data_IF_745502329439
#
_entry.id   IF_745502329439
#
_cell.length_a   1.000
_cell.length_b   1.000
_cell.length_c   1.000
_cell.angle_alpha   90.00
_cell.angle_beta   90.00
_cell.angle_gamma   90.00
#
_symmetry.space_group_name_H-M   'P 1'
#
loop_
_entity.id
_entity.type
_entity.pdbx_description
1 polymer ?
#
# COMPACT_ATOMS: atom_id res chain seq x y z
N UNK A 1 -24.21 -2.17 55.47
CA UNK A 1 -25.28 -2.38 53.77
C UNK A 1 -24.03 -2.02 52.69
N UNK A 2 -22.89 -2.75 52.91
CA UNK A 2 -21.58 -2.26 52.38
C UNK A 2 -20.81 -3.52 51.68
N UNK A 3 -20.93 -4.50 51.43
CA UNK A 3 -20.44 -5.71 50.64
C UNK A 3 -20.85 -6.41 49.47
N UNK A 4 -21.88 -5.64 49.00
CA UNK A 4 -22.37 -5.85 47.58
C UNK A 4 -22.42 -4.95 46.36
N UNK A 5 -21.72 -4.02 46.94
CA UNK A 5 -21.28 -3.40 45.95
C UNK A 5 -19.55 -3.58 44.96
N UNK A 6 -18.87 -4.03 45.94
CA UNK A 6 -17.63 -4.65 45.62
C UNK A 6 -17.60 -5.63 44.74
N UNK A 7 -18.45 -7.00 44.82
CA UNK A 7 -18.62 -7.97 44.20
C UNK A 7 -19.60 -7.73 43.02
N UNK A 8 -20.40 -6.70 42.52
CA UNK A 8 -20.83 -6.23 41.09
C UNK A 8 -19.74 -5.23 40.82
N UNK A 9 -19.22 -4.60 41.58
CA UNK A 9 -17.76 -4.12 40.41
C UNK A 9 -16.34 -4.99 40.25
N UNK A 10 -16.39 -5.89 40.99
CA UNK A 10 -15.64 -7.02 40.54
C UNK A 10 -15.95 -7.82 38.86
N UNK A 11 -17.10 -8.43 39.03
CA UNK A 11 -17.68 -8.80 38.24
C UNK A 11 -17.84 -8.10 37.03
N UNK A 12 -17.89 -6.34 36.64
CA UNK A 12 -18.11 -5.89 36.28
C UNK A 12 -16.56 -5.77 35.39
N UNK A 13 -15.40 -5.58 36.22
CA UNK A 13 -14.31 -5.61 35.46
C UNK A 13 -13.54 -7.55 34.91
N UNK A 14 -14.65 -7.97 35.18
CA UNK A 14 -14.26 -9.65 34.67
C UNK A 14 -14.52 -9.34 33.38
N UNK A 15 -16.10 -9.06 33.23
CA UNK A 15 -16.47 -9.34 32.04
C UNK A 15 -15.88 -8.27 31.08
N UNK A 16 -15.40 -6.84 31.44
CA UNK A 16 -14.75 -5.94 30.74
C UNK A 16 -13.59 -6.62 30.16
N UNK A 17 -12.74 -7.34 31.00
CA UNK A 17 -11.65 -7.75 30.56
C UNK A 17 -11.58 -9.07 29.14
N UNK A 18 -12.83 -9.80 29.36
CA UNK A 18 -12.81 -10.58 28.89
C UNK A 18 -13.40 -10.20 27.60
N UNK A 19 -14.25 -9.32 27.69
CA UNK A 19 -14.55 -8.67 26.37
C UNK A 19 -13.28 -8.13 25.60
N UNK A 20 -12.22 -6.92 26.49
CA UNK A 20 -11.31 -6.67 25.70
C UNK A 20 -10.26 -8.07 24.84
N UNK A 21 -10.14 -8.84 25.45
CA UNK A 21 -9.51 -9.85 25.34
C UNK A 21 -10.55 -10.80 23.90
N UNK A 22 -11.37 -10.73 23.99
CA UNK A 22 -12.43 -11.25 22.81
C UNK A 22 -12.02 -10.05 21.26
N UNK A 23 -12.22 -9.18 21.76
CA UNK A 23 -11.81 -8.14 20.53
C UNK A 23 -10.54 -7.97 20.32
N UNK A 24 -9.35 -7.85 21.09
CA UNK A 24 -8.04 -7.96 20.42
C UNK A 24 -7.76 -9.18 20.12
N UNK A 25 -8.52 -10.55 20.65
CA UNK A 25 -7.98 -11.78 19.52
C UNK A 25 -8.62 -11.62 18.05
N UNK A 26 -9.93 -11.29 18.23
CA UNK A 26 -10.80 -11.05 16.91
C UNK A 26 -10.10 -10.28 15.54
N UNK A 27 -9.38 -9.20 16.63
CA UNK A 27 -8.93 -8.28 15.64
C UNK A 27 -7.40 -8.82 15.32
N UNK A 28 -6.75 -9.75 15.79
CA UNK A 28 -5.71 -10.49 15.98
C UNK A 28 -5.73 -11.45 14.79
N UNK A 29 -6.96 -12.36 14.84
CA UNK A 29 -6.78 -13.00 14.23
C UNK A 29 -7.31 -12.31 12.16
N UNK A 30 -7.87 -11.84 12.34
CA UNK A 30 -8.59 -10.74 11.29
C UNK A 30 -6.99 -10.07 10.67
N UNK A 31 -6.23 -9.78 11.28
CA UNK A 31 -4.48 -8.83 10.75
C UNK A 31 -3.91 -10.14 10.23
N UNK A 32 -4.24 -11.58 11.48
CA UNK A 32 -2.78 -12.63 10.91
C UNK A 32 -3.74 -13.25 9.53
N UNK A 33 -4.63 -12.85 9.35
CA UNK A 33 -5.28 -13.82 7.36
C UNK A 33 -4.35 -12.52 6.83
N UNK A 34 -4.19 -11.15 6.96
CA UNK A 34 -3.10 -10.58 5.81
C UNK A 34 -1.72 -10.59 6.23
N UNK A 35 -0.74 -11.65 6.94
CA UNK A 35 0.36 -12.08 6.81
C UNK A 35 0.86 -13.72 6.62
N UNK A 36 -0.46 -13.82 5.82
CA UNK A 36 0.06 -15.39 4.90
C UNK A 36 1.40 -15.03 4.06
N UNK A 37 2.47 -15.64 4.21
CA UNK A 37 3.65 -15.37 3.27
C UNK A 37 3.13 -15.76 1.54
N UNK A 38 3.74 -15.05 0.68
CA UNK A 38 3.65 -14.76 -0.45
C UNK A 38 3.55 -16.16 -1.35
N UNK A 39 3.41 -17.24 -0.97
CA UNK A 39 4.06 -18.44 -1.31
C UNK A 39 2.56 -18.93 -2.10
N UNK A 40 1.58 -18.50 -1.63
CA UNK A 40 -0.03 -19.08 -2.03
C UNK A 40 -0.54 -18.43 -2.75
N UNK A 41 -0.32 -16.96 -3.72
CA UNK A 41 -0.96 -16.24 -4.06
C UNK A 41 -0.77 -16.09 -5.70
N UNK A 42 -1.65 -16.99 -6.16
CA UNK A 42 -1.89 -17.56 -7.84
C UNK A 42 -2.60 -16.50 -8.49
N UNK A 43 -1.03 -15.85 -8.97
CA UNK A 43 -1.22 -14.92 -10.52
C UNK A 43 -2.25 -14.13 -10.89
N UNK A 44 -3.44 -13.46 -9.89
CA UNK A 44 -3.70 -12.11 -10.24
C UNK A 44 -3.40 -11.18 -9.35
N UNK A 45 -2.38 -10.64 -9.46
CA UNK A 45 -2.08 -9.29 -8.26
C UNK A 45 -3.10 -8.34 -8.85
N UNK A 46 -3.99 -7.43 -8.02
CA UNK A 46 -4.48 -6.34 -8.25
C UNK A 46 -3.91 -4.95 -7.94
N UNK A 47 -4.13 -3.94 -8.71
CA UNK A 47 -3.44 -2.63 -8.35
C UNK A 47 -2.95 -2.43 -7.16
N UNK A 48 -3.92 -2.87 -6.09
CA UNK A 48 -3.60 -2.70 -4.47
C UNK A 48 -2.53 -3.50 -4.34
N UNK A 49 -2.42 -4.08 -4.43
CA UNK A 49 -1.42 -5.74 -4.32
C UNK A 49 0.16 -5.10 -4.39
N UNK A 50 -0.14 -4.67 -5.71
CA UNK A 50 1.11 -4.23 -6.24
C UNK A 50 1.77 -3.03 -5.16
N UNK A 51 0.68 -1.89 -5.55
CA UNK A 51 1.10 -1.01 -4.92
C UNK A 51 1.38 -1.29 -3.34
N UNK A 52 0.82 -2.15 -2.78
CA UNK A 52 1.17 -2.61 -0.83
C UNK A 52 2.63 -3.01 -1.11
N UNK A 53 2.84 -3.73 -2.28
CA UNK A 53 4.59 -4.35 -2.67
C UNK A 53 5.41 -3.39 -2.85
N UNK A 54 4.86 -2.20 -3.74
CA UNK A 54 5.75 -0.89 -4.04
C UNK A 54 6.28 -0.58 -2.53
N UNK A 55 4.99 -0.29 -1.99
CA UNK A 55 5.42 0.57 -0.36
C UNK A 55 6.10 -0.49 0.91
N UNK A 56 6.16 -1.94 0.47
CA UNK A 56 6.83 -2.98 1.72
C UNK A 56 8.07 -3.26 1.52
N UNK A 57 8.55 -3.53 -0.48
CA UNK A 57 9.53 -3.76 -0.66
C UNK A 57 10.72 -2.84 -0.50
N UNK A 58 11.59 -3.45 0.43
CA UNK A 58 12.86 -3.03 0.34
C UNK A 58 14.13 -3.46 -0.03
N UNK A 59 14.61 -1.97 -0.85
CA UNK A 59 15.51 -2.27 -1.89
C UNK A 59 17.55 -2.11 -1.44
N UNK A 60 17.28 -1.76 0.14
CA UNK A 60 18.23 -1.11 0.69
C UNK A 60 18.80 0.32 1.23
N UNK A 61 17.79 0.87 0.20
CA UNK A 61 18.08 2.40 0.35
C UNK A 61 16.30 3.06 0.76
N UNK A 62 15.84 1.86 0.96
CA UNK A 62 14.26 2.49 1.38
C UNK A 62 13.56 1.46 0.16
N UNK A 63 11.70 2.19 0.44
CA UNK A 63 11.47 1.10 -0.07
C UNK A 63 11.01 1.76 -1.55
N UNK A 64 10.22 1.19 -2.63
CA UNK A 64 10.02 1.18 -4.31
C UNK A 64 9.60 3.32 -4.24
N UNK A 65 8.35 3.17 -2.95
CA UNK A 65 7.49 4.44 -3.42
C UNK A 65 8.22 5.67 -2.78
N UNK A 66 9.24 5.18 -1.36
CA UNK A 66 10.48 6.39 -1.25
C UNK A 66 11.30 6.69 -1.71
N UNK A 67 12.00 5.63 -2.63
CA UNK A 67 12.57 6.38 -3.12
C UNK A 67 12.30 7.20 -4.82
N UNK A 68 11.36 6.35 -5.23
CA UNK A 68 10.60 7.71 -6.03
C UNK A 68 9.89 8.66 -5.51
N UNK A 69 9.11 8.75 -4.43
CA UNK A 69 9.66 10.28 -3.55
C UNK A 69 10.71 11.00 -3.49
N UNK A 70 11.84 10.27 -3.06
CA UNK A 70 13.10 10.91 -3.03
C UNK A 70 13.63 11.78 -4.06
N UNK A 71 13.32 10.76 -5.50
CA UNK A 71 14.29 11.12 -5.93
C UNK A 71 12.75 12.33 -6.81
N UNK A 72 11.94 12.59 -7.04
CA UNK A 72 11.24 13.56 -7.32
C UNK A 72 11.38 14.83 -6.16
N UNK A 73 11.72 15.14 -5.15
CA UNK A 73 12.14 15.49 -4.53
C UNK A 73 13.17 16.54 -4.60
N UNK A 74 14.35 15.29 -4.92
CA UNK A 74 16.01 15.82 -4.77
C UNK A 74 16.26 16.42 -6.10
N UNK A 75 15.97 16.45 -7.28
CA UNK A 75 15.96 17.16 -8.81
C UNK A 75 15.20 18.23 -8.21
N UNK A 76 16.02 19.32 -9.02
CA UNK A 76 15.07 20.89 -9.20
C UNK A 76 15.18 20.57 -10.52
N UNK A 77 15.18 19.81 -11.45
CA UNK A 77 14.56 20.01 -12.88
C UNK A 77 12.97 18.67 -12.55
N UNK A 78 11.68 19.01 -13.55
CA UNK A 78 10.97 18.32 -13.49
C UNK A 78 11.35 17.04 -14.51
N UNK A 79 11.80 17.29 -15.18
CA UNK A 79 11.83 16.78 -16.43
C UNK A 79 12.89 14.98 -15.90
N UNK A 80 14.37 15.62 -15.37
CA UNK A 80 14.76 14.95 -14.49
C UNK A 80 14.39 13.72 -13.24
N UNK A 81 14.07 14.64 -12.38
CA UNK A 81 12.64 13.77 -11.50
C UNK A 81 11.73 12.42 -12.22
N UNK A 82 11.13 13.33 -12.95
CA UNK A 82 10.27 11.88 -13.96
C UNK A 82 11.09 11.02 -14.14
N UNK A 83 12.16 11.36 -15.22
CA UNK A 83 13.39 10.27 -15.82
C UNK A 83 13.85 8.98 -14.53
N UNK A 84 14.28 9.94 -13.70
CA UNK A 84 14.74 8.96 -12.68
C UNK A 84 13.73 7.73 -11.68
N UNK A 85 12.49 8.32 -11.28
CA UNK A 85 11.34 7.73 -11.39
C UNK A 85 10.78 6.90 -11.98
N UNK A 86 10.97 7.06 -13.40
CA UNK A 86 10.32 6.16 -13.82
C UNK A 86 11.53 5.00 -14.07
N UNK A 87 13.03 5.18 -14.07
CA UNK A 87 13.60 3.86 -13.88
C UNK A 87 13.72 3.13 -13.04
N UNK A 88 13.42 3.73 -11.66
CA UNK A 88 12.73 3.22 -10.62
C UNK A 88 11.40 2.27 -10.19
N UNK A 89 10.58 2.30 -11.16
CA UNK A 89 8.90 2.62 -11.02
C UNK A 89 9.23 1.35 -12.13
N UNK A 90 9.70 1.42 -14.00
CA UNK A 90 9.03 0.71 -14.44
C UNK A 90 10.38 -0.44 -14.74
N UNK A 91 11.66 -0.45 -13.65
CA UNK A 91 12.39 -1.43 -13.35
C UNK A 91 11.95 -2.41 -12.57
N UNK A 92 11.13 -2.09 -11.62
CA UNK A 92 10.44 -3.22 -10.37
C UNK A 92 9.00 -3.63 -11.16
N UNK A 93 8.30 -2.83 -11.91
CA UNK A 93 7.49 -3.40 -12.45
C UNK A 93 7.59 -4.15 -13.73
N UNK A 94 8.43 -3.72 -14.64
CA UNK A 94 8.34 -5.16 -15.36
C UNK A 94 9.52 -6.20 -15.17
N UNK A 95 9.74 -5.96 -13.91
CA UNK A 95 10.79 -6.87 -13.65
C UNK A 95 10.22 -8.03 -12.66
N UNK A 96 9.06 -7.53 -12.03
CA UNK A 96 7.95 -8.53 -11.01
C UNK A 96 6.66 -8.91 -11.96
N UNK A 97 6.50 -7.84 -13.15
CA UNK A 97 4.81 -7.94 -13.14
C UNK A 97 5.10 -7.93 -14.76
N UNK A 98 5.72 -8.62 -15.64
CA UNK A 98 6.09 -8.63 -17.17
C UNK A 98 4.73 -8.48 -17.92
N UNK A 99 3.66 -9.29 -17.74
CA UNK A 99 2.09 -9.56 -18.31
C UNK A 99 1.60 -8.45 -17.71
N UNK A 100 1.52 -7.81 -17.24
CA UNK A 100 0.49 -6.84 -16.90
C UNK A 100 0.73 -5.30 -17.31
N UNK A 101 -0.38 -4.75 -17.87
CA UNK A 101 -0.23 -3.43 -18.50
C UNK A 101 -0.51 -2.37 -17.49
N UNK A 102 0.05 -1.21 -17.46
CA UNK A 102 -0.18 -0.47 -16.28
C UNK A 102 0.45 1.14 -16.64
N UNK A 103 -0.32 2.13 -15.71
CA UNK A 103 -0.07 3.45 -15.37
C UNK A 103 0.17 3.92 -13.89
N UNK A 104 1.15 4.35 -14.15
CA UNK A 104 1.66 4.89 -12.68
C UNK A 104 1.77 6.50 -12.76
N UNK A 105 0.88 7.08 -11.94
CA UNK A 105 0.76 7.91 -11.74
C UNK A 105 0.83 8.77 -10.51
N UNK A 106 2.02 10.06 -10.51
CA UNK A 106 1.88 10.52 -8.89
C UNK A 106 0.95 12.12 -9.13
N UNK A 107 0.69 12.51 -8.11
CA UNK A 107 0.16 13.67 -7.86
C UNK A 107 0.68 14.75 -6.74
N UNK A 108 1.14 15.96 -7.36
CA UNK A 108 1.99 16.52 -6.03
C UNK A 108 1.09 17.77 -5.44
N UNK A 109 -0.31 17.77 -6.04
CA UNK A 109 -1.31 18.32 -4.81
C UNK A 109 -1.67 19.37 -6.03
N UNK A 110 -0.77 19.83 -7.25
CA UNK A 110 -0.96 20.72 -8.41
C UNK A 110 -1.57 19.77 -9.61
N UNK A 111 -0.57 19.37 -9.95
CA UNK A 111 -0.86 18.31 -11.22
C UNK A 111 -0.59 16.89 -10.58
N UNK A 112 -1.88 16.48 -11.79
CA UNK A 112 -0.95 14.55 -12.06
C UNK A 112 -0.20 13.83 -12.97
N UNK A 113 1.10 13.74 -12.89
CA UNK A 113 1.60 13.07 -13.90
C UNK A 113 1.87 11.90 -13.91
N UNK A 114 2.21 11.18 -15.51
CA UNK A 114 2.05 9.96 -15.27
C UNK A 114 3.95 9.92 -15.50
N UNK A 115 4.08 9.10 -14.12
CA UNK A 115 6.05 9.17 -13.97
C UNK A 115 5.98 7.59 -14.52
N UNK A 116 5.70 6.56 -14.86
CA UNK A 116 5.65 5.14 -15.37
C UNK A 116 4.62 4.99 -16.34
N UNK A 117 4.91 3.90 -17.41
CA UNK A 117 3.90 3.14 -18.13
C UNK A 117 4.32 1.99 -19.46
N UNK A 118 3.57 1.43 -19.67
CA UNK A 118 4.17 0.27 -20.40
C UNK A 118 3.18 0.08 -21.84
N UNK A 119 2.02 0.82 -21.36
CA UNK A 119 0.67 0.64 -22.63
C UNK A 119 0.06 1.89 -22.08
N UNK A 120 -0.69 2.08 -23.61
CA UNK A 120 -1.77 3.35 -24.00
C UNK A 120 -3.31 3.01 -23.23
N UNK A 121 -3.40 3.48 -22.16
CA UNK A 121 -4.74 3.55 -21.46
C UNK A 121 -6.03 3.82 -22.39
N UNK A 122 -5.78 4.16 -23.24
CA UNK A 122 -6.88 4.91 -24.21
C UNK A 122 -8.21 3.76 -24.89
N UNK A 123 -7.80 2.51 -24.78
CA UNK A 123 -8.59 1.33 -24.96
C UNK A 123 -8.42 0.30 -23.65
N UNK A 124 -8.31 0.26 -22.76
CA UNK A 124 -8.32 -0.42 -22.07
C UNK A 124 -9.46 -0.62 -21.48
N UNK A 125 -10.24 -1.78 -21.35
CA UNK A 125 -11.17 -2.25 -20.66
C UNK A 125 -10.74 -3.07 -19.28
N UNK A 126 -11.57 -2.99 -18.31
CA UNK A 126 -11.55 -3.58 -16.62
C UNK A 126 -10.10 -3.26 -16.07
N UNK A 127 -9.98 -1.92 -15.95
CA UNK A 127 -9.21 -0.83 -15.81
C UNK A 127 -9.08 -1.20 -14.01
N UNK A 128 -8.36 -2.07 -13.18
CA UNK A 128 -8.07 -1.66 -11.76
C UNK A 128 -7.18 -0.83 -11.53
N UNK A 129 -7.84 -0.04 -10.27
CA UNK A 129 -6.41 1.05 -9.86
C UNK A 129 -6.24 1.26 -8.56
N UNK A 130 -5.42 1.55 -7.99
CA UNK A 130 -5.19 1.88 -6.79
C UNK A 130 -4.44 3.05 -6.30
N UNK A 131 -4.53 3.82 -5.32
CA UNK A 131 -3.83 4.83 -4.80
C UNK A 131 -3.56 4.64 -3.05
N UNK A 132 -2.28 5.34 -3.12
CA UNK A 132 -1.21 5.33 -2.04
C UNK A 132 -0.65 6.31 -1.57
N UNK A 133 -0.78 6.70 -0.70
CA UNK A 133 0.25 8.24 0.03
C UNK A 133 1.30 7.92 0.57
N UNK A 134 2.73 8.32 0.08
CA UNK A 134 3.12 8.20 0.54
C UNK A 134 4.53 9.73 0.84
N UNK A 135 4.83 10.15 1.90
CA UNK A 135 5.08 11.24 2.35
C UNK A 135 4.35 12.48 1.52
N UNK A 136 4.64 13.62 0.52
CA UNK A 136 4.11 14.55 -0.01
C UNK A 136 3.16 13.83 -1.03
N UNK A 137 3.35 12.42 -1.62
CA UNK A 137 2.92 12.19 -3.31
C UNK A 137 1.54 11.66 -2.72
N UNK A 138 1.11 11.45 -3.58
CA UNK A 138 -0.61 11.11 -3.80
C UNK A 138 0.31 10.01 -5.43
N UNK A 139 0.64 8.63 -5.30
CA UNK A 139 0.95 7.72 -6.03
C UNK A 139 -0.46 7.17 -6.65
N UNK A 140 -0.56 6.67 -7.96
CA UNK A 140 -2.16 5.88 -8.50
C UNK A 140 -1.42 5.38 -9.57
N UNK A 141 -1.86 4.11 -9.06
CA UNK A 141 -1.93 2.79 -10.33
C UNK A 141 -2.55 2.44 -10.99
N UNK A 142 -2.73 2.12 -12.53
CA UNK A 142 -3.76 1.71 -13.06
C UNK A 142 -3.22 0.15 -13.92
N UNK A 143 -4.11 -0.77 -13.62
CA UNK A 143 -3.72 -2.03 -14.36
C UNK A 143 -4.70 -2.82 -15.45
N UNK A 144 -4.47 -3.33 -16.20
CA UNK A 144 -5.26 -3.65 -17.18
C UNK A 144 -4.55 -4.76 -18.29
#
# INVERSE_FOLDING_TARGET
MENRGFIYTLDAIFALTILIIMTASLTHFLTLKHYLPSEYRNENYNAEDIMDLMASHDTGNGTILERISHELNFHQNREEAITEANKIASGFLNSKFPNIKYNLTVYDGIESVTIASNAEMSKADNINSATKNYNNYTFQLYIW
#
